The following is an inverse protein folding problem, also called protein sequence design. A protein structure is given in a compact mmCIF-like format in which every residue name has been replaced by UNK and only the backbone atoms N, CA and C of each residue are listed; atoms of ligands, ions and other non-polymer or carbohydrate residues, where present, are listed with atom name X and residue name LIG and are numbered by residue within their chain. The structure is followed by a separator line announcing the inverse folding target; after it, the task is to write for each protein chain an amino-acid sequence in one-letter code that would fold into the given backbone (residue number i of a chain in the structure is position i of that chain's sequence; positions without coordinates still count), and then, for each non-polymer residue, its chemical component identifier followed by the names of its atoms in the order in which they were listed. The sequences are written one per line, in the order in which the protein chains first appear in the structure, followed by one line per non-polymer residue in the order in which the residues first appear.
data_IF_743221543010
#
_entry.id   IF_743221543010
#
_cell.length_a   1.000
_cell.length_b   1.000
_cell.length_c   1.000
_cell.angle_alpha   90.00
_cell.angle_beta   90.00
_cell.angle_gamma   90.00
#
_symmetry.space_group_name_H-M   'P 1'
#
loop_
_entity.id
_entity.type
_entity.pdbx_description
1 polymer ?
#
# COMPACT_ATOMS: atom_id res chain seq x y z
N UNK A 1 -3.48 1.51 17.84
CA UNK A 1 -2.46 0.07 18.03
C UNK A 1 -2.46 -0.13 19.64
N UNK A 2 -2.11 -1.25 19.94
CA UNK A 2 -1.84 -1.68 21.45
C UNK A 2 -0.49 -1.43 21.43
N UNK A 3 0.27 -1.19 22.44
CA UNK A 3 1.21 -1.28 22.68
C UNK A 3 2.24 -2.00 21.89
N UNK A 4 3.18 -2.12 21.23
CA UNK A 4 3.84 -2.92 20.34
C UNK A 4 3.16 -4.03 19.21
N UNK A 5 1.81 -3.50 19.07
CA UNK A 5 1.17 -4.03 18.28
C UNK A 5 1.39 -3.27 16.76
N UNK A 6 1.37 -4.45 15.89
CA UNK A 6 1.96 -4.46 14.30
C UNK A 6 0.53 -4.95 13.45
N UNK A 7 0.45 -3.88 12.85
CA UNK A 7 -0.64 -4.15 11.55
C UNK A 7 -0.06 -4.13 10.29
N UNK A 8 -0.82 -5.27 9.74
CA UNK A 8 -0.34 -5.78 8.85
C UNK A 8 -1.83 -5.40 7.46
N UNK A 9 -0.88 -4.68 6.88
CA UNK A 9 -2.28 -3.90 5.88
C UNK A 9 -1.65 -4.33 4.21
N UNK A 10 -2.76 -5.69 3.68
CA UNK A 10 -2.02 -6.02 2.38
C UNK A 10 -3.17 -4.81 1.59
N UNK A 11 -2.86 -4.45 0.85
CA UNK A 11 -3.49 -3.80 -0.26
C UNK A 11 -3.06 -3.59 -1.92
N UNK A 12 -3.58 -2.85 -2.63
CA UNK A 12 -3.41 -2.47 -4.35
C UNK A 12 -2.61 -1.00 -3.72
N UNK A 13 -1.42 -0.92 -4.51
CA UNK A 13 -1.25 0.91 -4.75
C UNK A 13 -0.47 0.79 -6.07
N UNK A 14 -0.30 1.76 -6.71
CA UNK A 14 1.01 1.76 -7.97
C UNK A 14 2.18 1.56 -7.72
N UNK A 15 2.89 0.85 -8.56
CA UNK A 15 4.22 0.36 -8.58
C UNK A 15 5.69 1.36 -8.81
N UNK A 16 6.08 1.13 -7.39
CA UNK A 16 7.32 2.68 -7.75
C UNK A 16 8.65 2.49 -8.89
N UNK A 17 8.26 1.65 -9.48
CA UNK A 17 8.69 1.61 -10.75
C UNK A 17 8.25 2.03 -11.76
N UNK A 18 6.86 2.51 -11.89
CA UNK A 18 6.02 3.25 -13.07
C UNK A 18 5.95 2.01 -13.74
N UNK A 19 5.91 0.63 -13.50
CA UNK A 19 5.91 -0.08 -14.63
C UNK A 19 4.59 -0.59 -15.40
N UNK A 20 4.32 -0.36 -16.75
CA UNK A 20 2.66 -0.48 -17.45
C UNK A 20 1.94 -1.73 -17.02
N UNK A 21 2.57 -2.58 -16.70
CA UNK A 21 1.55 -4.03 -16.35
C UNK A 21 0.44 -3.66 -14.99
N UNK A 22 1.97 -3.22 -14.56
CA UNK A 22 1.12 -3.07 -12.82
C UNK A 22 0.36 -1.96 -12.47
N UNK A 23 0.72 -0.87 -13.46
CA UNK A 23 -0.14 0.51 -13.39
C UNK A 23 -0.99 -0.19 -14.39
N UNK A 24 -1.25 -0.96 -15.43
CA UNK A 24 -2.84 -1.10 -16.09
C UNK A 24 -3.47 -1.69 -14.90
N UNK A 25 -2.86 -2.44 -14.40
CA UNK A 25 -3.62 -3.52 -13.49
C UNK A 25 -4.34 -2.66 -12.14
N UNK A 26 -3.45 -1.65 -11.57
CA UNK A 26 -4.13 -0.42 -10.69
C UNK A 26 -5.06 -0.04 -11.36
N UNK A 27 -4.95 0.90 -12.73
CA UNK A 27 -6.31 0.99 -13.37
C UNK A 27 -7.36 0.41 -13.33
N UNK A 28 -6.88 -0.67 -13.19
CA UNK A 28 -8.60 -1.68 -13.71
C UNK A 28 -9.03 -1.84 -12.69
N UNK A 29 -8.66 -2.35 -11.23
CA UNK A 29 -9.02 -2.08 -9.80
C UNK A 29 -10.18 -0.70 -9.58
N UNK A 30 -9.52 0.55 -10.33
CA UNK A 30 -9.72 1.47 -10.08
C UNK A 30 -11.12 1.35 -10.51
N UNK A 31 -11.00 1.25 -11.91
CA UNK A 31 -12.15 1.39 -13.04
C UNK A 31 -13.26 0.34 -12.72
N UNK A 32 -12.95 -0.67 -11.60
CA UNK A 32 -13.97 -1.34 -11.00
C UNK A 32 -14.53 -1.14 -9.90
N UNK A 33 -14.28 0.18 -9.84
CA UNK A 33 -14.69 1.47 -8.37
C UNK A 33 -14.02 1.27 -7.10
N UNK A 34 -12.80 0.85 -7.17
CA UNK A 34 -11.94 0.80 -5.79
C UNK A 34 -11.28 2.46 -5.80
N UNK A 35 -10.44 2.74 -4.63
CA UNK A 35 -9.98 4.08 -4.35
C UNK A 35 -8.92 3.50 -3.80
N UNK A 36 -7.84 3.88 -5.23
CA UNK A 36 -6.54 3.82 -4.33
C UNK A 36 -5.94 5.19 -3.53
N UNK A 37 -5.45 4.89 -2.76
CA UNK A 37 -5.17 5.89 -1.35
C UNK A 37 -3.86 6.11 -1.00
N UNK A 38 -3.01 6.87 -1.05
CA UNK A 38 -1.68 7.09 -0.51
C UNK A 38 -1.39 6.69 0.95
N UNK A 39 -1.27 5.65 1.09
CA UNK A 39 -1.47 4.74 2.42
C UNK A 39 0.15 5.75 3.16
N UNK A 40 1.37 5.92 2.48
CA UNK A 40 2.54 6.44 3.05
C UNK A 40 2.02 7.63 3.76
N UNK A 41 1.37 8.63 2.68
CA UNK A 41 0.97 10.38 3.31
C UNK A 41 0.32 10.13 4.43
N UNK A 42 -0.62 9.35 4.54
CA UNK A 42 -1.58 8.61 5.53
C UNK A 42 -1.28 8.23 6.78
N UNK A 43 -0.43 7.23 6.64
CA UNK A 43 0.74 6.75 7.91
C UNK A 43 1.62 7.81 8.51
N UNK A 44 2.06 8.63 7.73
CA UNK A 44 3.12 9.71 8.34
C UNK A 44 1.77 10.76 9.00
N UNK A 45 0.99 11.00 8.61
CA UNK A 45 0.28 12.09 9.37
C UNK A 45 -0.85 11.58 10.71
N UNK A 46 -0.71 10.10 11.08
CA UNK A 46 -0.53 8.98 11.75
C UNK A 46 0.27 9.10 12.72
N UNK A 47 1.75 9.54 12.56
CA UNK A 47 2.62 9.52 13.47
C UNK A 47 3.16 8.09 13.20
N UNK A 48 2.94 7.10 12.26
CA UNK A 48 3.24 6.04 12.51
C UNK A 48 4.96 5.24 11.58
N UNK A 49 5.55 4.21 12.02
CA UNK A 49 6.05 3.63 11.25
C UNK A 49 6.19 2.73 10.42
N UNK A 50 6.63 2.32 9.09
CA UNK A 50 6.35 1.33 8.31
C UNK A 50 7.16 1.06 7.42
N UNK A 51 7.59 -0.66 7.63
CA UNK A 51 7.65 -1.02 6.01
C UNK A 51 7.13 -1.17 4.80
N UNK A 52 7.42 -1.23 3.84
CA UNK A 52 6.90 -1.56 2.64
C UNK A 52 7.21 -3.15 1.88
N UNK A 53 6.72 -3.62 1.60
CA UNK A 53 7.36 -4.78 1.19
C UNK A 53 6.39 -4.96 -0.46
N UNK A 54 6.98 -4.99 -1.54
CA UNK A 54 6.35 -6.07 -3.13
C UNK A 54 6.02 -7.58 -3.05
N UNK A 55 5.02 -8.00 -2.94
CA UNK A 55 4.53 -9.31 -3.05
C UNK A 55 4.07 -9.70 -4.33
N UNK A 56 3.30 -9.34 -5.26
CA UNK A 56 3.15 -9.61 -6.28
C UNK A 56 2.54 -8.78 -7.30
N UNK A 57 1.57 -9.28 -8.22
CA UNK A 57 1.41 -8.14 -9.05
C UNK A 57 2.09 -7.02 -9.72
N UNK A 58 2.85 -7.60 -10.24
CA UNK A 58 4.05 -6.43 -10.82
C UNK A 58 4.34 -5.03 -10.07
N UNK A 59 4.42 -5.38 -8.56
CA UNK A 59 4.40 -4.32 -7.91
C UNK A 59 3.13 -3.69 -7.50
N UNK A 60 1.99 -4.04 -7.84
CA UNK A 60 0.38 -3.64 -7.33
C UNK A 60 0.47 -4.30 -5.65
N UNK A 61 0.52 -5.54 -5.88
CA UNK A 61 0.06 -5.80 -4.58
C UNK A 61 1.27 -5.58 -3.33
N UNK A 62 1.15 -4.99 -2.63
CA UNK A 62 2.29 -4.12 -1.61
C UNK A 62 1.55 -4.47 -0.16
N UNK A 63 2.47 -5.06 0.91
CA UNK A 63 2.10 -5.48 2.19
C UNK A 63 2.92 -4.10 3.17
N UNK A 64 2.30 -3.20 3.57
CA UNK A 64 2.52 -2.56 4.66
C UNK A 64 2.56 -2.96 6.46
N UNK A 65 4.04 -3.16 6.84
CA UNK A 65 3.98 -3.82 7.96
C UNK A 65 3.85 -2.72 9.15
N UNK A 66 3.00 -2.06 9.87
CA UNK A 66 2.94 -0.65 10.55
C UNK A 66 2.86 -0.87 11.84
N UNK A 67 3.61 0.01 12.54
CA UNK A 67 3.99 0.75 13.96
C UNK A 67 3.60 1.95 14.18
N UNK A 68 2.80 2.11 15.63
CA UNK A 68 2.66 3.10 16.00
C UNK A 68 4.03 3.57 16.83
N UNK A 69 3.84 4.61 16.64
CA UNK A 69 5.06 5.63 17.41
C UNK A 69 4.97 5.67 18.70
#
# INVERSE_FOLDING_TARGET
LKPDGVLLLLDYDYPPDSNVLGFGFVRLIEKCGDIIKNIEQLLHDRNCSYQRKLISGFGSIQLFIIRKK
#
